data_IF_858481746973
#
_entry.id   IF_858481746973
#
_cell.length_a   1.000
_cell.length_b   1.000
_cell.length_c   1.000
_cell.angle_alpha   90.00
_cell.angle_beta   90.00
_cell.angle_gamma   90.00
#
_symmetry.space_group_name_H-M   'P 1'
#
loop_
_entity.id
_entity.type
_entity.pdbx_description
1 polymer ?
#
# COMPACT_ATOMS: atom_id res chain seq x y z
N UNK A 1 -36.65 -20.45 -4.04
CA UNK A 1 -35.91 -19.66 -4.02
C UNK A 1 -35.48 -18.98 -3.92
N UNK A 2 -35.66 -19.00 -3.63
CA UNK A 2 -34.60 -18.41 -3.66
C UNK A 2 -33.91 -18.14 -3.03
N UNK A 3 -33.88 -18.10 -2.86
CA UNK A 3 -33.12 -17.48 -2.49
C UNK A 3 -32.02 -17.22 -2.41
N UNK A 4 -31.91 -17.20 -2.49
CA UNK A 4 -30.90 -17.14 -2.44
C UNK A 4 -30.14 -16.47 -2.72
N UNK A 5 -30.15 -16.14 -2.40
CA UNK A 5 -29.52 -15.44 -2.39
C UNK A 5 -29.04 -15.42 -1.54
N UNK A 6 -29.03 -15.76 -1.10
CA UNK A 6 -28.33 -15.63 -0.05
C UNK A 6 -27.43 -15.30 -0.72
N UNK A 7 -27.71 -16.34 -0.57
CA UNK A 7 -26.55 -16.37 -1.23
C UNK A 7 -25.56 -14.66 -0.96
N UNK A 8 -26.12 -13.73 -1.57
CA UNK A 8 -24.95 -12.87 -1.45
C UNK A 8 -24.96 -12.79 -0.08
N UNK A 9 -23.43 -12.57 0.64
CA UNK A 9 -23.47 -12.21 1.89
C UNK A 9 -23.86 -10.89 2.50
N UNK A 10 -23.70 -10.90 3.79
CA UNK A 10 -24.34 -9.35 4.47
C UNK A 10 -23.28 -8.32 3.77
N UNK A 11 -22.09 -8.52 3.65
CA UNK A 11 -21.20 -7.84 3.11
C UNK A 11 -21.53 -7.19 2.10
N UNK A 12 -21.96 -8.06 1.11
CA UNK A 12 -22.28 -7.56 -0.15
C UNK A 12 -23.06 -6.58 -0.29
N UNK A 13 -24.21 -6.76 0.69
CA UNK A 13 -25.74 -6.24 1.05
C UNK A 13 -25.31 -4.94 1.68
N UNK A 14 -24.33 -4.68 2.40
CA UNK A 14 -24.19 -3.03 3.13
C UNK A 14 -22.87 -2.86 2.23
N UNK A 15 -22.26 -3.33 2.03
CA UNK A 15 -21.23 -2.54 0.77
C UNK A 15 -21.62 -1.85 -0.07
N UNK A 16 -20.40 -1.61 -0.83
CA UNK A 16 -20.58 -0.76 -2.17
C UNK A 16 -21.01 -1.85 -3.39
N UNK A 17 -21.48 -1.80 -3.84
CA UNK A 17 -22.60 -2.31 -4.99
C UNK A 17 -21.69 -3.12 -5.81
N UNK A 18 -22.01 -4.66 -6.57
CA UNK A 18 -20.87 -5.77 -7.16
C UNK A 18 -20.41 -6.09 -6.06
N UNK A 19 -19.74 -6.74 -6.51
CA UNK A 19 -18.57 -8.40 -6.15
C UNK A 19 -17.36 -7.41 -5.51
N UNK A 20 -16.36 -8.32 -4.85
CA UNK A 20 -14.98 -7.84 -4.81
C UNK A 20 -13.97 -7.71 -5.86
N UNK A 21 -14.12 -8.38 -6.88
CA UNK A 21 -13.56 -8.27 -7.95
C UNK A 21 -14.02 -6.99 -8.56
N UNK A 22 -15.24 -6.16 -8.53
CA UNK A 22 -15.33 -4.74 -8.99
C UNK A 22 -15.04 -3.90 -8.22
N UNK A 23 -15.34 -3.91 -6.70
CA UNK A 23 -14.36 -3.27 -5.99
C UNK A 23 -13.00 -2.74 -6.19
N UNK A 24 -12.57 -3.92 -6.65
CA UNK A 24 -10.78 -3.50 -6.71
C UNK A 24 -10.94 -2.99 -7.97
N UNK A 25 -11.15 -3.33 -9.04
CA UNK A 25 -11.32 -2.75 -10.34
C UNK A 25 -11.42 -0.87 -9.89
N UNK A 26 -12.82 -0.81 -9.14
CA UNK A 26 -13.20 0.86 -9.44
C UNK A 26 -12.55 1.21 -8.12
N UNK A 27 -11.32 0.72 -7.45
CA UNK A 27 -10.91 1.17 -6.52
C UNK A 27 -9.31 1.64 -7.09
N UNK A 28 -8.84 0.57 -8.31
CA UNK A 28 -7.85 0.94 -9.17
C UNK A 28 -8.22 2.40 -10.19
N UNK A 29 -9.41 2.13 -10.92
CA UNK A 29 -9.88 3.34 -11.69
C UNK A 29 -10.03 4.90 -10.56
N UNK A 30 -10.37 4.37 -9.32
CA UNK A 30 -10.41 5.87 -8.57
C UNK A 30 -8.82 6.15 -8.12
N UNK A 31 -7.88 5.06 -8.13
CA UNK A 31 -6.33 5.98 -7.94
C UNK A 31 -5.90 6.13 -9.32
N UNK A 32 -6.15 5.68 -10.30
CA UNK A 32 -6.16 6.56 -11.30
C UNK A 32 -6.34 7.90 -12.02
N UNK A 33 -7.64 8.01 -11.35
CA UNK A 33 -8.35 9.17 -11.35
C UNK A 33 -7.76 10.05 -10.49
N UNK A 34 -6.73 10.01 -9.37
CA UNK A 34 -6.40 10.78 -8.38
C UNK A 34 -7.13 11.04 -7.13
N UNK A 35 -8.02 10.13 -7.24
CA UNK A 35 -9.19 10.11 -5.51
C UNK A 35 -8.98 8.64 -5.06
N UNK A 36 -7.53 8.99 -3.98
CA UNK A 36 -6.98 8.04 -3.74
C UNK A 36 -7.89 7.54 -2.48
N UNK A 37 -8.22 8.36 -1.11
CA UNK A 37 -8.83 8.48 -0.19
C UNK A 37 -10.40 7.68 -0.07
N UNK A 38 -11.35 8.00 -1.57
CA UNK A 38 -12.08 7.06 -2.37
C UNK A 38 -11.62 5.42 -2.50
N UNK A 39 -10.59 5.66 -2.97
CA UNK A 39 -10.31 3.92 -2.98
C UNK A 39 -9.58 3.90 -1.95
N UNK A 40 -9.05 3.80 -1.21
CA UNK A 40 -8.83 3.13 -0.19
C UNK A 40 -9.91 2.88 0.58
N UNK A 41 -11.37 3.31 0.64
CA UNK A 41 -12.36 3.16 1.29
C UNK A 41 -12.57 2.19 0.34
N UNK A 42 -12.72 2.22 -0.41
CA UNK A 42 -13.16 0.83 -1.12
C UNK A 42 -12.10 -0.49 -1.20
N UNK A 43 -11.20 -0.44 -0.98
CA UNK A 43 -10.21 -1.28 -1.14
C UNK A 43 -10.06 -1.74 0.26
N UNK A 44 -10.36 -0.87 0.94
CA UNK A 44 -10.04 -1.79 2.55
C UNK A 44 -11.18 -2.55 2.70
N UNK A 45 -12.42 -2.10 2.30
CA UNK A 45 -13.64 -3.01 2.15
C UNK A 45 -13.36 -4.39 1.61
N UNK A 46 -12.77 -4.21 0.08
CA UNK A 46 -12.40 -5.67 -0.30
C UNK A 46 -11.29 -6.74 0.32
N UNK A 47 -10.23 -6.10 0.91
CA UNK A 47 -9.21 -6.48 1.88
C UNK A 47 -9.90 -7.52 2.96
N UNK A 48 -11.04 -7.02 3.13
CA UNK A 48 -11.55 -7.57 4.18
C UNK A 48 -12.31 -8.81 4.19
N UNK A 49 -12.92 -9.22 2.51
CA UNK A 49 -13.76 -10.25 2.24
C UNK A 49 -12.21 -11.12 1.66
N UNK A 50 -11.31 -10.31 1.33
CA UNK A 50 -10.16 -11.32 0.57
C UNK A 50 -8.97 -10.81 1.39
N UNK A 51 -8.61 -11.26 2.80
CA UNK A 51 -7.51 -10.80 2.95
C UNK A 51 -6.40 -11.27 2.64
N UNK A 52 -5.97 -11.75 2.04
CA UNK A 52 -4.73 -12.71 1.09
C UNK A 52 -4.81 -12.26 0.37
N UNK A 53 -5.32 -11.44 -0.75
CA UNK A 53 -4.84 -11.14 -2.13
C UNK A 53 -4.23 -10.26 -2.66
N UNK A 54 -2.95 -10.66 -2.65
CA UNK A 54 -1.97 -9.74 -2.90
C UNK A 54 -2.00 -8.59 -3.60
N UNK A 55 -3.14 -8.48 -4.75
CA UNK A 55 -3.61 -7.56 -5.77
C UNK A 55 -4.46 -6.26 -4.79
N UNK A 56 -5.26 -6.79 -3.99
CA UNK A 56 -6.10 -5.77 -3.37
C UNK A 56 -5.08 -5.48 -2.75
N UNK A 57 -4.02 -5.24 -1.99
CA UNK A 57 -3.09 -4.99 -0.56
C UNK A 57 -2.25 -4.37 -1.24
N UNK A 58 -1.94 -4.82 -2.62
CA UNK A 58 -1.36 -3.60 -3.34
C UNK A 58 -1.76 -2.25 -3.96
N UNK A 59 -2.85 -2.50 -4.24
CA UNK A 59 -3.37 -1.39 -4.09
C UNK A 59 -3.80 -0.64 -3.13
N UNK A 60 -4.34 -1.19 -2.06
CA UNK A 60 -4.32 -0.48 -0.65
C UNK A 60 -3.17 0.49 -0.73
N UNK A 61 -2.39 -0.06 -0.32
CA UNK A 61 -1.20 0.73 0.04
C UNK A 61 -0.94 1.19 -0.66
N UNK A 62 -0.93 1.79 -1.95
CA UNK A 62 -0.63 3.01 -2.92
C UNK A 62 -2.23 3.99 -2.45
N UNK A 63 -3.39 3.66 -2.56
CA UNK A 63 -4.16 4.58 -1.88
C UNK A 63 -4.04 5.24 -0.52
N UNK A 64 -3.81 4.36 0.00
CA UNK A 64 -3.21 5.09 1.67
C UNK A 64 -2.47 5.64 1.75
N UNK A 65 -1.21 5.30 0.97
CA UNK A 65 0.00 6.26 0.99
C UNK A 65 -0.43 7.91 0.41
N UNK A 66 -1.31 7.55 -1.07
CA UNK A 66 -1.57 8.78 -1.89
C UNK A 66 -2.66 9.79 -1.04
N UNK A 67 -3.30 8.73 -0.26
CA UNK A 67 -4.25 9.69 0.61
C UNK A 67 -3.66 10.20 1.89
N UNK A 68 -2.27 10.15 1.96
CA UNK A 68 -1.75 10.44 3.47
C UNK A 68 -1.50 9.85 4.64
N UNK A 69 -2.02 8.63 4.39
CA UNK A 69 -2.42 7.28 5.55
C UNK A 69 -1.43 6.77 5.91
N UNK A 70 -0.12 6.99 6.04
CA UNK A 70 1.00 6.70 6.28
C UNK A 70 1.27 5.77 7.32
N UNK A 71 0.78 5.41 8.72
CA UNK A 71 0.83 4.67 9.52
C UNK A 71 -0.09 3.22 8.77
N UNK A 72 -1.01 3.78 7.89
CA UNK A 72 -1.80 2.62 7.71
C UNK A 72 -1.42 2.05 6.29
N UNK A 73 -0.58 2.68 5.42
CA UNK A 73 0.54 2.30 4.66
C UNK A 73 1.36 1.17 4.79
N UNK A 74 2.15 1.72 5.76
CA UNK A 74 3.28 1.03 6.45
C UNK A 74 2.94 -0.65 6.80
N UNK A 75 1.68 -0.60 7.36
CA UNK A 75 1.15 -1.76 7.81
C UNK A 75 0.84 -2.51 6.06
N UNK A 76 0.14 -1.81 5.35
CA UNK A 76 0.00 -2.59 4.05
C UNK A 76 1.63 -3.01 3.29
N UNK A 77 2.31 -2.07 3.14
CA UNK A 77 3.48 -2.48 2.71
C UNK A 77 4.35 -3.48 3.50
N UNK A 78 4.39 -3.36 4.71
CA UNK A 78 5.03 -4.53 5.32
C UNK A 78 4.25 -5.86 4.93
N UNK A 79 2.78 -6.21 4.95
CA UNK A 79 2.42 -7.43 4.72
C UNK A 79 2.86 -7.66 3.41
N UNK A 80 3.27 -6.85 2.68
CA UNK A 80 3.07 -7.26 1.29
C UNK A 80 4.45 -7.97 0.81
N UNK A 81 5.67 -7.03 1.73
CA UNK A 81 7.49 -7.90 2.03
C UNK A 81 7.12 -8.98 2.63
N UNK A 82 6.39 -9.33 3.38
CA UNK A 82 6.11 -10.76 3.99
C UNK A 82 5.83 -11.43 3.41
N UNK A 83 4.53 -11.39 3.00
CA UNK A 83 4.37 -12.11 1.55
C UNK A 83 5.05 -12.44 0.47
N UNK A 84 5.61 -11.73 0.37
CA UNK A 84 6.67 -11.31 -1.35
C UNK A 84 7.83 -10.96 -0.96
N UNK A 85 9.13 -11.32 -0.31
CA UNK A 85 10.67 -10.78 -0.44
C UNK A 85 11.07 -10.26 -1.77
N UNK A 86 10.55 -10.63 -2.62
CA UNK A 86 10.86 -9.84 -3.55
C UNK A 86 10.07 -8.76 -4.18
N UNK A 87 9.32 -8.20 -3.61
CA UNK A 87 8.26 -6.63 -4.11
C UNK A 87 9.37 -5.86 -3.88
N UNK A 88 10.32 -5.16 -4.66
CA UNK A 88 11.13 -4.00 -4.57
C UNK A 88 10.45 -2.95 -4.15
N UNK A 89 9.35 -2.70 -4.92
CA UNK A 89 8.40 -1.56 -5.15
C UNK A 89 8.30 -1.20 -3.33
N UNK A 90 7.41 -2.73 -2.62
CA UNK A 90 6.78 -2.74 -1.52
C UNK A 90 7.60 -1.83 -0.72
N UNK A 91 9.15 -2.39 -0.68
CA UNK A 91 10.29 -1.94 0.08
C UNK A 91 10.47 -0.22 -0.11
N UNK A 92 10.25 0.35 -1.21
CA UNK A 92 10.71 1.82 -1.29
C UNK A 92 9.03 2.00 -0.79
N UNK A 93 8.04 2.14 -0.61
CA UNK A 93 6.75 2.46 -0.38
C UNK A 93 6.91 2.52 1.15
N UNK A 94 7.46 1.00 1.45
CA UNK A 94 7.58 1.45 3.18
C UNK A 94 8.58 2.13 3.91
N UNK A 95 10.20 2.20 3.08
CA UNK A 95 10.55 3.20 3.38
C UNK A 95 10.56 5.00 3.12
N UNK A 96 9.04 5.13 2.46
CA UNK A 96 8.61 6.63 2.13
C UNK A 96 7.51 6.71 2.81
N UNK A 97 7.08 5.80 3.35
CA UNK A 97 5.73 5.67 4.47
C UNK A 97 6.50 5.83 5.58
N UNK A 98 7.51 5.62 6.10
CA UNK A 98 8.55 5.90 7.34
C UNK A 98 8.90 7.11 7.73
N UNK A 99 9.79 7.20 6.36
CA UNK A 99 10.03 8.18 6.28
C UNK A 99 8.85 9.74 6.79
N UNK A 100 7.76 9.69 6.18
CA UNK A 100 6.85 10.43 5.97
C UNK A 100 6.10 11.12 7.32
N UNK A 101 5.61 9.39 8.00
CA UNK A 101 5.60 9.49 9.57
C UNK A 101 7.04 9.96 10.87
N UNK A 102 8.19 10.68 10.10
CA UNK A 102 9.24 10.78 10.65
C UNK A 102 10.05 10.02 11.15
N UNK A 103 10.30 8.53 11.11
CA UNK A 103 10.80 7.74 11.07
C UNK A 103 12.33 7.65 10.57
N UNK A 104 12.42 8.35 10.45
CA UNK A 104 14.00 8.47 9.65
C UNK A 104 14.81 7.20 9.63
N UNK A 105 15.64 7.02 10.82
CA UNK A 105 16.07 5.57 10.75
C UNK A 105 15.72 4.44 10.24
N UNK A 106 14.06 4.34 10.71
CA UNK A 106 13.20 3.12 10.48
C UNK A 106 13.84 3.11 8.67
N UNK A 107 13.21 4.17 7.91
CA UNK A 107 13.75 4.46 6.44
C UNK A 107 14.20 3.95 5.83
N UNK A 108 15.89 3.50 6.54
CA UNK A 108 16.80 3.34 5.68
C UNK A 108 17.18 2.06 5.39
N UNK A 109 16.88 1.07 6.00
CA UNK A 109 16.84 -0.46 5.73
C UNK A 109 16.12 -0.39 4.50
N UNK A 110 14.47 -0.65 4.88
CA UNK A 110 13.44 -0.60 3.32
C UNK A 110 13.88 -0.07 2.10
N UNK A 111 14.81 1.17 2.43
CA UNK A 111 15.03 2.21 1.20
C UNK A 111 16.36 1.14 0.37
N UNK A 112 17.33 0.69 1.73
CA UNK A 112 18.73 0.15 0.90
C UNK A 112 18.33 -1.27 0.44
N UNK A 113 17.03 -1.79 0.89
CA UNK A 113 16.72 -2.91 -0.06
C UNK A 113 16.53 -3.27 -1.22
N UNK A 114 15.73 -1.75 -1.59
CA UNK A 114 14.77 -1.81 -2.81
C UNK A 114 16.12 -1.21 -3.13
N UNK A 115 17.10 -0.21 -3.34
CA UNK A 115 18.21 0.00 -4.37
C UNK A 115 18.89 -1.40 -4.15
N UNK A 116 19.28 -2.19 -3.41
CA UNK A 116 19.85 -3.57 -3.66
C UNK A 116 19.28 -4.00 -4.93
N UNK A 117 17.93 -4.36 -4.57
CA UNK A 117 17.43 -5.04 -5.90
C UNK A 117 17.41 -4.34 -6.71
N UNK A 118 16.87 -3.02 -7.26
CA UNK A 118 16.97 -2.13 -8.88
C UNK A 118 17.56 -1.04 -8.54
N UNK A 119 18.98 -1.15 -8.17
CA UNK A 119 19.43 -0.10 -8.54
C UNK A 119 19.75 1.09 -9.60
N UNK A 120 19.18 0.88 -10.85
CA UNK A 120 19.10 1.12 -11.72
C UNK A 120 17.57 2.24 -11.83
N UNK A 121 16.79 2.02 -10.47
CA UNK A 121 15.81 3.10 -10.34
C UNK A 121 16.45 4.25 -9.63
N UNK A 122 16.62 5.16 -10.19
CA UNK A 122 16.99 6.59 -9.77
C UNK A 122 16.04 6.77 -8.69
N UNK A 123 14.94 6.95 -8.62
CA UNK A 123 13.87 7.68 -7.16
C UNK A 123 14.11 7.04 -6.28
N UNK A 124 14.82 5.15 -5.86
CA UNK A 124 15.32 4.60 -4.83
C UNK A 124 16.55 5.02 -4.53
N UNK A 125 17.31 4.77 -5.23
CA UNK A 125 18.68 5.92 -4.98
C UNK A 125 18.11 7.15 -4.11
N UNK A 126 17.68 8.10 -5.19
CA UNK A 126 17.29 9.30 -4.16
C UNK A 126 17.11 9.21 -3.12
N UNK A 127 15.91 8.24 -2.90
CA UNK A 127 15.23 8.38 -1.54
C UNK A 127 16.23 8.10 -0.53
N UNK A 128 17.37 6.97 -1.12
CA UNK A 128 18.07 6.59 0.21
C UNK A 128 19.18 7.74 0.45
N UNK A 129 19.35 8.07 -0.38
CA UNK A 129 20.62 9.42 -0.31
C UNK A 129 20.25 10.13 0.22
N UNK A 130 19.15 10.89 0.26
CA UNK A 130 18.39 11.75 1.62
C UNK A 130 17.95 11.63 2.80
N UNK A 131 17.61 9.93 3.29
CA UNK A 131 17.57 9.66 4.13
C UNK A 131 18.68 9.66 4.61
N UNK A 132 19.82 9.41 3.99
CA UNK A 132 21.43 9.23 4.58
C UNK A 132 21.72 10.31 4.92
N UNK A 133 21.92 11.17 4.45
CA UNK A 133 21.87 12.83 4.22
C UNK A 133 21.13 13.15 5.69
N UNK A 134 20.10 12.95 6.01
CA UNK A 134 19.20 13.58 6.67
C UNK A 134 19.88 12.71 8.40
N UNK A 135 20.33 11.84 8.51
CA UNK A 135 20.43 11.05 9.27
C UNK A 135 22.13 11.61 9.69
N UNK A 136 23.01 11.92 8.98
CA UNK A 136 24.01 12.33 8.93
C UNK A 136 23.50 13.99 9.66
N UNK A 137 23.23 14.41 9.10
CA UNK A 137 22.76 16.01 9.45
C UNK A 137 22.38 16.26 11.25
N UNK A 138 21.61 14.70 11.41
CA UNK A 138 21.33 15.00 12.58
C UNK A 138 22.23 14.48 13.57
N UNK A 139 23.32 13.82 13.16
CA UNK A 139 24.12 13.34 14.16
C UNK A 139 25.40 14.83 14.45
N UNK A 140 25.40 15.38 13.54
CA UNK A 140 26.31 16.96 13.80
C UNK A 140 26.54 17.54 14.70
#
# INVERSE_FOLDING_TARGET
MIQGRHGPSDDQQNGPAGGVYEWFQRGVKLLEEGSPAAAAALLERAAQVEPDSRSIREALARAQFNSRRYVDAIGSFRWIVDANPAEDYAYYGLGMALWRTGDIEGAQEPLAVAVAMRPDLRHYVSALTQVRATLRAREA
#
